data_IF_184368413826
#
_entry.id   IF_184368413826
#
_cell.length_a   1.000
_cell.length_b   1.000
_cell.length_c   1.000
_cell.angle_alpha   90.00
_cell.angle_beta   90.00
_cell.angle_gamma   90.00
#
_symmetry.space_group_name_H-M   'P 1'
#
loop_
_entity.id
_entity.type
_entity.pdbx_description
1 polymer ?
#
# COMPACT_ATOMS: atom_id res chain seq x y z
N UNK A 1 7.35 13.03 14.42
CA UNK A 1 8.09 12.58 15.46
C UNK A 1 7.80 10.94 15.92
N UNK A 2 6.98 10.26 15.56
CA UNK A 2 6.78 8.65 15.71
C UNK A 2 6.89 8.18 13.81
N UNK A 3 6.49 9.07 13.15
CA UNK A 3 6.63 8.75 11.56
C UNK A 3 8.06 7.98 11.36
N UNK A 4 9.03 9.51 12.14
CA UNK A 4 9.77 9.25 11.63
C UNK A 4 10.93 8.29 12.05
N UNK A 5 10.95 7.79 13.60
CA UNK A 5 10.78 6.34 13.73
C UNK A 5 10.50 5.20 13.31
N UNK A 6 9.15 5.28 12.55
CA UNK A 6 9.19 4.08 11.98
C UNK A 6 9.31 3.94 10.43
N UNK A 7 9.75 5.04 10.40
CA UNK A 7 10.64 5.58 8.58
C UNK A 7 11.79 4.81 8.92
N UNK A 8 12.73 5.15 10.14
CA UNK A 8 14.12 4.51 10.47
C UNK A 8 14.27 3.43 10.74
N UNK A 9 12.58 2.39 10.72
CA UNK A 9 12.91 0.92 11.40
C UNK A 9 13.06 0.84 12.72
N UNK A 10 12.70 2.23 13.68
CA UNK A 10 13.28 2.12 15.05
C UNK A 10 12.23 2.03 16.01
N UNK A 11 11.81 0.70 16.11
CA UNK A 11 10.58 0.72 16.06
C UNK A 11 10.01 0.50 17.78
N UNK A 12 11.01 -0.14 18.27
CA UNK A 12 11.00 0.57 20.04
C UNK A 12 10.61 1.70 20.52
N UNK A 13 12.01 2.48 20.18
CA UNK A 13 11.55 4.10 20.00
C UNK A 13 10.25 4.74 19.78
N UNK A 14 9.76 4.37 18.48
CA UNK A 14 8.18 4.84 18.53
C UNK A 14 7.04 4.06 18.91
N UNK A 15 7.32 3.17 19.32
CA UNK A 15 6.63 2.46 20.94
C UNK A 15 6.57 3.00 21.98
N UNK A 16 7.86 4.04 22.57
CA UNK A 16 8.00 3.96 23.74
C UNK A 16 7.34 5.27 23.68
N UNK A 17 7.83 5.68 22.70
CA UNK A 17 7.01 7.51 22.52
C UNK A 17 5.73 7.97 22.22
N UNK A 18 4.87 6.75 21.46
CA UNK A 18 3.46 6.53 21.38
C UNK A 18 2.85 6.23 22.53
N UNK A 19 3.30 5.23 23.65
CA UNK A 19 3.10 4.95 24.78
C UNK A 19 2.98 6.38 25.65
N UNK A 20 4.08 6.97 25.58
CA UNK A 20 4.54 8.11 26.28
C UNK A 20 3.13 9.60 26.02
N UNK A 21 2.93 9.57 24.92
CA UNK A 21 2.16 10.25 24.22
C UNK A 21 0.11 10.04 23.90
N UNK A 22 -0.01 8.81 24.09
CA UNK A 22 -1.46 8.70 23.24
C UNK A 22 -2.29 8.89 23.94
N UNK A 23 -2.42 9.44 25.39
CA UNK A 23 -3.60 9.90 26.32
C UNK A 23 -3.51 11.50 25.74
N UNK A 24 -3.15 12.11 25.18
CA UNK A 24 -2.87 13.73 24.26
C UNK A 24 -3.73 13.56 22.73
N UNK A 25 -3.52 11.98 22.30
CA UNK A 25 -3.81 12.14 20.40
C UNK A 25 -5.37 11.99 20.83
N UNK A 26 -6.25 12.31 19.76
CA UNK A 26 -7.14 12.35 19.23
C UNK A 26 -6.73 10.64 18.68
N UNK A 27 -8.75 9.84 19.23
CA UNK A 27 -9.23 8.56 18.82
C UNK A 27 -8.15 8.45 17.38
N UNK A 28 -8.86 9.26 16.52
CA UNK A 28 -8.28 8.86 15.23
C UNK A 28 -7.09 8.70 14.56
N UNK A 29 -5.91 10.03 15.17
CA UNK A 29 -4.84 10.13 15.14
C UNK A 29 -3.69 8.60 16.22
N UNK A 30 -4.52 7.72 17.24
CA UNK A 30 -4.52 7.29 17.89
C UNK A 30 -4.39 5.51 17.29
N UNK A 31 -5.72 5.36 16.68
CA UNK A 31 -6.35 4.56 15.58
C UNK A 31 -5.13 4.41 14.80
N UNK A 32 -4.45 5.32 13.82
CA UNK A 32 -3.70 5.04 12.41
C UNK A 32 -2.51 4.90 13.44
N UNK A 33 -2.16 5.41 14.08
CA UNK A 33 -0.57 5.24 14.65
C UNK A 33 -0.71 3.62 15.47
N UNK A 34 -1.43 3.22 15.74
CA UNK A 34 -1.69 1.75 16.23
C UNK A 34 -1.41 0.84 15.41
N UNK A 35 -2.67 1.18 14.16
CA UNK A 35 -2.00 0.69 12.73
C UNK A 35 -0.66 0.54 12.25
N UNK A 36 -0.16 1.55 11.82
CA UNK A 36 1.79 1.71 11.52
C UNK A 36 2.18 0.97 12.45
N UNK A 37 2.26 1.24 13.60
CA UNK A 37 2.88 0.73 14.29
C UNK A 37 2.86 -1.10 14.13
N UNK A 38 1.80 -1.66 14.57
CA UNK A 38 1.37 -2.93 14.20
C UNK A 38 2.01 -3.57 12.70
N UNK A 39 2.17 -3.12 11.81
CA UNK A 39 2.53 -3.15 10.58
C UNK A 39 3.76 -3.01 10.79
N UNK A 40 4.94 -2.32 10.63
CA UNK A 40 6.24 -2.10 10.89
C UNK A 40 6.85 -2.81 11.44
N UNK A 41 6.12 -3.81 12.48
CA UNK A 41 6.44 -5.14 13.36
C UNK A 41 5.86 -6.08 12.41
N UNK A 42 5.53 -6.12 11.49
CA UNK A 42 5.11 -7.04 10.71
C UNK A 42 3.30 -8.00 11.24
N UNK A 43 3.02 -6.99 12.12
CA UNK A 43 1.83 -7.55 12.86
C UNK A 43 0.34 -7.42 12.06
N UNK A 44 0.37 -7.65 10.93
CA UNK A 44 -0.62 -7.79 10.11
C UNK A 44 -2.25 -7.83 10.56
N UNK A 45 -2.04 -8.69 11.30
CA UNK A 45 -3.86 -9.39 12.09
C UNK A 45 -4.12 -8.47 12.81
N UNK A 46 -3.34 -8.25 13.90
CA UNK A 46 -3.65 -6.89 15.00
C UNK A 46 -3.74 -5.31 14.26
N UNK A 47 -2.90 -5.28 13.23
CA UNK A 47 -3.86 -4.14 12.34
C UNK A 47 -4.97 -4.17 11.82
N UNK A 48 -4.87 -5.39 10.97
CA UNK A 48 -6.88 -5.89 10.75
C UNK A 48 -7.71 -5.28 12.08
N UNK A 49 -7.53 -6.21 12.73
CA UNK A 49 -8.09 -5.91 13.92
C UNK A 49 -8.59 -4.92 15.00
N UNK A 50 -7.44 -3.84 14.73
CA UNK A 50 -7.61 -2.58 15.26
C UNK A 50 -8.47 -1.68 14.25
N UNK A 51 -8.23 -1.89 12.65
CA UNK A 51 -9.38 -1.32 11.57
C UNK A 51 -10.55 -1.64 12.02
N UNK A 52 -11.07 -3.02 12.11
CA UNK A 52 -12.28 -3.55 12.45
C UNK A 52 -13.09 -2.63 13.59
N UNK A 53 -12.03 -2.75 14.86
CA UNK A 53 -12.34 -2.32 15.91
C UNK A 53 -12.99 -0.39 16.00
N UNK A 54 -12.13 -0.01 15.15
CA UNK A 54 -12.15 1.25 14.72
C UNK A 54 -13.44 1.72 14.02
N UNK A 55 -14.02 0.81 12.98
CA UNK A 55 -15.00 0.75 12.10
C UNK A 55 -16.20 0.61 13.04
N UNK A 56 -15.93 -0.38 13.86
CA UNK A 56 -17.61 -0.85 14.84
C UNK A 56 -17.30 0.59 15.69
N UNK A 57 -16.77 1.44 16.36
CA UNK A 57 -17.21 2.12 17.09
C UNK A 57 -17.15 3.75 16.28
N UNK A 58 -16.49 3.88 14.96
CA UNK A 58 -17.01 5.31 14.34
C UNK A 58 -17.71 4.78 13.00
N UNK A 59 -18.14 4.12 12.81
CA UNK A 59 -18.80 3.50 11.56
C UNK A 59 -17.80 4.13 10.16
N UNK A 60 -16.67 4.17 9.97
CA UNK A 60 -15.70 4.88 9.43
C UNK A 60 -15.00 3.59 8.89
N UNK A 61 -15.52 3.45 7.38
CA UNK A 61 -14.75 2.11 6.98
C UNK A 61 -13.57 2.59 6.24
N UNK A 62 -12.15 2.00 6.18
CA UNK A 62 -10.56 1.65 5.34
C UNK A 62 -10.71 1.02 4.68
N UNK A 63 -11.68 0.61 4.04
CA UNK A 63 -11.73 -0.97 2.95
C UNK A 63 -9.91 -0.71 1.91
N UNK A 64 -9.86 0.29 1.56
CA UNK A 64 -8.35 0.16 1.16
C UNK A 64 -7.18 -0.20 1.57
N UNK A 65 -7.23 0.16 3.10
CA UNK A 65 -6.29 -0.04 4.17
C UNK A 65 -6.33 -1.81 4.11
N UNK A 66 -7.68 -2.07 4.13
CA UNK A 66 -8.40 -3.90 4.60
C UNK A 66 -7.86 -4.66 2.89
N UNK A 67 -7.81 -4.22 2.17
CA UNK A 67 -7.40 -4.99 0.76
C UNK A 67 -5.53 -4.93 0.92
N UNK A 68 -5.02 -4.05 0.98
CA UNK A 68 -3.56 -4.03 1.64
C UNK A 68 -3.19 -5.12 2.50
N UNK A 69 -3.76 -4.78 3.53
CA UNK A 69 -3.68 -5.90 4.81
C UNK A 69 -3.95 -7.09 4.29
N UNK A 70 -4.50 -7.64 3.48
CA UNK A 70 -5.09 -9.13 2.67
C UNK A 70 -4.16 -9.31 1.90
N UNK A 71 -3.52 -8.27 1.29
CA UNK A 71 -2.24 -8.71 0.71
C UNK A 71 -0.73 -8.83 1.00
N UNK A 72 -0.86 -8.28 2.33
CA UNK A 72 0.23 -8.40 2.96
C UNK A 72 0.57 -9.72 3.46
N UNK A 73 -0.77 -10.16 3.72
CA UNK A 73 -1.33 -11.78 4.62
C UNK A 73 -1.41 -12.34 3.64
N UNK A 74 -0.61 -12.22 2.25
CA UNK A 74 -1.25 -13.59 1.31
C UNK A 74 -2.30 -13.53 0.99
N UNK A 75 -3.95 -13.47 1.32
CA UNK A 75 -5.22 -13.44 1.72
C UNK A 75 -5.43 -13.14 -0.03
N UNK A 76 -4.98 -13.75 -0.65
CA UNK A 76 -5.60 -12.75 -2.12
C UNK A 76 -6.95 -13.42 -2.84
N UNK A 77 -7.65 -14.04 -2.50
CA UNK A 77 -8.87 -14.35 -2.39
C UNK A 77 -9.62 -12.86 -1.65
N UNK A 78 -9.46 -12.36 -0.46
CA UNK A 78 -10.00 -12.57 0.48
C UNK A 78 -9.90 -10.73 -0.51
N UNK A 79 -8.98 -10.42 -0.98
CA UNK A 79 -8.37 -8.78 -1.38
C UNK A 79 -9.10 -8.68 -2.92
N UNK A 80 -9.37 -10.05 -3.88
CA UNK A 80 -9.68 -10.01 -4.98
C UNK A 80 -10.74 -9.64 -5.19
N UNK A 81 -12.19 -10.32 -3.65
CA UNK A 81 -13.40 -10.21 -3.43
C UNK A 81 -13.82 -8.76 -3.41
N UNK A 82 -13.25 -8.09 -2.01
CA UNK A 82 -13.32 -6.86 -1.57
C UNK A 82 -13.00 -5.87 -2.50
N UNK A 83 -11.45 -5.78 -3.40
CA UNK A 83 -10.91 -4.84 -4.26
C UNK A 83 -12.33 -4.52 -5.64
N UNK A 84 -12.61 -6.09 -5.75
CA UNK A 84 -13.96 -5.73 -6.77
C UNK A 84 -15.63 -4.85 -6.45
N UNK A 85 -15.53 -5.72 -5.29
CA UNK A 85 -17.29 -5.06 -4.39
C UNK A 85 -16.28 -3.97 -4.36
N UNK A 86 -15.77 -2.87 -4.01
CA UNK A 86 -15.02 -1.62 -4.30
C UNK A 86 -15.61 -0.69 -5.52
N UNK A 87 -14.69 -1.68 -6.25
CA UNK A 87 -14.69 -0.88 -7.64
C UNK A 87 -15.88 -1.27 -8.62
N UNK A 88 -16.32 -1.96 -8.31
CA UNK A 88 -17.89 -2.94 -9.04
C UNK A 88 -19.07 -1.47 -8.24
N UNK A 89 -19.18 -0.94 -7.25
CA UNK A 89 -19.96 0.33 -7.12
C UNK A 89 -19.43 1.42 -7.40
N UNK A 90 -18.05 1.71 -7.78
CA UNK A 90 -17.64 3.22 -8.54
C UNK A 90 -17.51 2.73 -9.88
N UNK A 91 -17.71 2.25 -10.48
CA UNK A 91 -18.08 1.28 -12.00
C UNK A 91 -16.54 1.28 -12.19
N UNK A 92 -15.54 0.94 -11.53
CA UNK A 92 -14.12 0.89 -11.72
C UNK A 92 -13.45 2.27 -12.60
N UNK A 93 -13.87 2.99 -11.19
CA UNK A 93 -13.20 4.88 -11.99
C UNK A 93 -11.35 4.51 -12.04
N UNK A 94 -11.31 4.97 -13.07
CA UNK A 94 -9.91 5.48 -13.42
C UNK A 94 -9.47 6.46 -12.10
N UNK A 95 -9.94 7.01 -11.31
CA UNK A 95 -9.01 7.45 -10.23
C UNK A 95 -8.94 6.63 -8.93
N UNK A 96 -9.48 5.48 -9.08
CA UNK A 96 -9.13 4.31 -8.08
C UNK A 96 -7.71 3.51 -8.40
N UNK A 97 -6.99 4.41 -8.86
CA UNK A 97 -5.91 3.51 -9.21
C UNK A 97 -4.84 2.32 -8.69
N UNK A 98 -4.98 2.69 -7.17
CA UNK A 98 -4.28 1.72 -6.41
C UNK A 98 -4.95 0.63 -6.22
N UNK A 99 -6.51 1.16 -5.74
CA UNK A 99 -7.50 0.26 -5.29
C UNK A 99 -7.47 -1.02 -6.78
N UNK A 100 -7.68 -0.76 -8.11
CA UNK A 100 -7.15 -1.03 -9.39
C UNK A 100 -5.93 -1.94 -9.45
N UNK A 101 -4.71 -1.76 -9.08
CA UNK A 101 -3.30 -2.29 -8.91
C UNK A 101 -3.43 -3.28 -8.04
N UNK A 102 -4.07 -3.10 -6.79
CA UNK A 102 -4.25 -4.21 -5.73
C UNK A 102 -5.02 -5.41 -5.87
N UNK A 103 -6.31 -5.09 -6.84
CA UNK A 103 -7.05 -5.77 -7.86
C UNK A 103 -6.77 -7.01 -8.64
N UNK A 104 -5.69 -6.08 -9.31
CA UNK A 104 -4.88 -6.67 -10.57
C UNK A 104 -3.93 -8.08 -10.19
N UNK A 105 -3.06 -7.37 -9.04
CA UNK A 105 -1.74 -7.91 -8.32
C UNK A 105 -2.87 -9.38 -7.33
N UNK A 106 -3.96 -9.11 -7.10
CA UNK A 106 -4.29 -10.31 -6.45
C UNK A 106 -4.59 -11.31 -7.69
N UNK A 107 -5.28 -10.97 -8.29
CA UNK A 107 -5.87 -11.55 -9.30
C UNK A 107 -4.59 -12.40 -9.90
N UNK A 108 -3.40 -11.60 -10.20
CA UNK A 108 -2.12 -12.16 -10.49
C UNK A 108 -1.72 -13.40 -9.94
N UNK A 109 -1.63 -13.29 -8.47
CA UNK A 109 -1.81 -14.21 -7.81
C UNK A 109 -2.16 -15.92 -7.84
N UNK A 110 -2.87 -15.37 -7.93
CA UNK A 110 -4.19 -16.39 -7.79
C UNK A 110 -4.06 -17.03 -9.33
N UNK A 111 -3.17 -16.51 -10.03
CA UNK A 111 -2.59 -17.29 -11.22
C UNK A 111 -3.93 -16.83 -12.40
N UNK A 112 -5.26 -15.90 -12.26
CA UNK A 112 -5.80 -15.33 -13.51
C UNK A 112 -4.99 -14.45 -14.43
N UNK A 113 -5.85 -14.01 -15.06
CA UNK A 113 -4.89 -13.16 -16.06
C UNK A 113 -5.38 -11.64 -15.72
N UNK A 114 -4.73 -10.92 -15.77
CA UNK A 114 -4.86 -9.31 -15.23
C UNK A 114 -5.06 -8.45 -16.85
N UNK A 115 -6.24 -7.81 -16.43
CA UNK A 115 -6.22 -7.03 -17.16
C UNK A 115 -5.69 -5.50 -17.36
N UNK A 116 -5.28 -6.15 -18.62
CA UNK A 116 -3.92 -4.86 -19.32
C UNK A 116 -4.71 -3.42 -19.60
N UNK A 117 -6.10 -3.39 -19.72
CA UNK A 117 -6.17 -2.30 -20.89
C UNK A 117 -6.82 -1.62 -19.74
N UNK A 118 -7.46 -2.01 -18.36
CA UNK A 118 -8.28 -1.50 -17.61
C UNK A 118 -6.32 -0.65 -16.85
N UNK A 119 -5.67 -1.32 -16.88
CA UNK A 119 -4.18 -1.09 -15.54
C UNK A 119 -3.68 0.32 -17.27
N UNK A 120 -3.61 -0.08 -18.33
CA UNK A 120 -3.10 1.03 -19.14
C UNK A 120 -4.18 2.46 -19.36
N UNK A 121 -5.51 2.20 -18.73
CA UNK A 121 -6.70 3.14 -18.30
C UNK A 121 -6.30 4.04 -17.83
N UNK A 122 -5.95 3.83 -16.59
CA UNK A 122 -5.33 4.06 -14.87
C UNK A 122 -4.50 4.71 -15.55
N UNK A 123 -3.54 4.53 -16.24
CA UNK A 123 -1.94 5.50 -16.43
C UNK A 123 -2.57 6.52 -17.47
N UNK A 124 -3.25 6.48 -18.16
CA UNK A 124 -3.93 7.43 -19.12
C UNK A 124 -4.48 9.12 -18.46
N UNK A 125 -5.43 8.03 -17.61
CA UNK A 125 -5.99 9.13 -16.77
C UNK A 125 -5.19 9.70 -15.74
N UNK A 126 -4.53 9.08 -15.07
CA UNK A 126 -3.56 9.39 -13.99
C UNK A 126 -2.15 9.75 -14.43
N UNK A 127 -1.27 10.46 -14.46
CA UNK A 127 -0.15 10.69 -14.31
C UNK A 127 1.02 10.44 -13.48
N UNK A 128 0.27 9.82 -11.98
CA UNK A 128 0.97 9.75 -11.08
C UNK A 128 1.94 9.01 -11.27
N UNK A 129 3.30 9.04 -11.04
CA UNK A 129 4.27 7.83 -11.11
C UNK A 129 4.31 6.92 -10.40
N UNK A 130 3.94 6.85 -9.18
CA UNK A 130 3.70 6.23 -8.39
C UNK A 130 2.86 4.38 -8.41
N UNK A 131 1.83 5.24 -8.94
CA UNK A 131 0.58 4.37 -10.09
C UNK A 131 1.32 3.99 -10.81
N UNK A 132 1.60 4.18 -11.86
CA UNK A 132 2.66 4.16 -13.39
C UNK A 132 3.70 3.03 -13.09
N UNK A 133 4.49 3.54 -12.07
CA UNK A 133 5.24 2.24 -11.68
C UNK A 133 5.14 1.08 -11.12
N UNK A 134 4.04 0.77 -10.39
CA UNK A 134 3.37 -0.57 -9.78
C UNK A 134 2.39 -1.01 -10.94
N UNK A 135 1.69 -0.08 -12.28
CA UNK A 135 1.01 -0.59 -13.13
C UNK A 135 2.24 -1.72 -14.09
N UNK A 136 3.33 -1.16 -14.19
CA UNK A 136 4.46 -1.30 -15.14
C UNK A 136 5.54 -2.66 -14.44
N UNK A 137 5.35 -3.12 -12.88
CA UNK A 137 5.65 -4.30 -12.12
C UNK A 137 4.45 -5.23 -12.92
N UNK A 138 2.99 -4.90 -12.82
CA UNK A 138 2.74 -5.98 -12.81
C UNK A 138 2.26 -6.82 -13.98
N UNK A 139 2.65 -5.60 -15.16
CA UNK A 139 2.99 -6.06 -16.80
C UNK A 139 4.54 -6.64 -16.87
N UNK A 140 5.33 -6.44 -16.29
CA UNK A 140 6.67 -6.72 -16.22
C UNK A 140 7.54 -6.21 -16.94
N UNK A 141 7.41 -4.69 -16.71
CA UNK A 141 7.84 -3.92 -17.60
C UNK A 141 8.99 -3.38 -16.65
N UNK A 142 10.31 -3.97 -16.36
CA UNK A 142 11.50 -3.35 -15.19
C UNK A 142 11.63 -2.03 -15.87
N UNK A 143 11.91 -1.65 -16.66
CA UNK A 143 12.70 -0.47 -17.26
C UNK A 143 12.13 0.75 -17.12
N UNK A 144 10.65 0.76 -17.20
CA UNK A 144 9.33 1.73 -17.31
C UNK A 144 8.97 1.68 -16.11
N UNK A 145 9.02 1.07 -14.70
CA UNK A 145 8.81 0.61 -14.03
C UNK A 145 9.84 1.42 -12.64
N UNK A 146 11.00 1.68 -13.40
CA UNK A 146 12.46 1.92 -12.45
C UNK A 146 12.30 3.39 -12.98
N UNK A 147 12.10 3.75 -14.29
CA UNK A 147 11.99 4.67 -14.71
C UNK A 147 10.57 5.98 -13.78
N UNK A 148 9.56 5.28 -13.51
CA UNK A 148 8.39 6.13 -12.90
C UNK A 148 8.50 6.26 -11.49
N UNK A 149 9.68 5.12 -11.15
CA UNK A 149 9.99 5.02 -9.19
C UNK A 149 10.77 6.35 -9.51
N UNK A 150 11.55 6.27 -10.25
CA UNK A 150 12.96 7.81 -9.92
C UNK A 150 12.23 8.93 -9.98
N UNK A 151 11.08 9.12 -11.25
CA UNK A 151 10.17 10.54 -11.05
C UNK A 151 9.50 10.63 -9.98
N UNK A 152 8.95 9.22 -9.01
CA UNK A 152 8.25 9.39 -7.78
C UNK A 152 9.03 10.31 -6.93
N UNK A 153 10.40 9.50 -6.61
CA UNK A 153 11.48 9.44 -5.73
C UNK A 153 11.44 11.36 -5.89
N UNK A 154 12.00 11.45 -7.17
CA UNK A 154 12.25 13.15 -7.10
C UNK A 154 11.26 14.19 -6.66
N UNK A 155 10.12 14.05 -7.04
CA UNK A 155 8.84 14.57 -6.63
C UNK A 155 8.36 13.99 -5.12
N UNK A 156 8.79 13.32 -4.34
CA UNK A 156 8.64 12.49 -3.08
C UNK A 156 9.59 11.28 -2.97
N UNK A 157 10.72 12.03 -1.79
CA UNK A 157 11.52 11.13 -1.28
C UNK A 157 10.78 9.75 -0.65
N UNK A 158 9.98 10.43 0.27
CA UNK A 158 9.26 9.52 1.32
C UNK A 158 8.32 8.17 0.24
N UNK A 159 8.41 8.17 -0.83
CA UNK A 159 8.19 7.36 -1.59
C UNK A 159 8.76 5.88 -1.62
N UNK A 160 9.96 6.14 -1.59
CA UNK A 160 11.24 5.10 -0.55
C UNK A 160 10.11 4.02 0.19
N UNK A 161 9.26 4.81 1.06
CA UNK A 161 9.16 3.73 2.37
C UNK A 161 7.71 2.59 1.62
N UNK A 162 7.04 3.31 1.08
CA UNK A 162 5.86 2.94 0.41
C UNK A 162 6.43 2.00 -0.91
N UNK A 163 7.37 2.54 -1.58
CA UNK A 163 7.91 1.77 -3.07
C UNK A 163 8.07 -0.12 -2.15
N UNK A 164 9.35 -0.14 -0.89
CA UNK A 164 9.58 -1.02 -0.04
C UNK A 164 8.48 -1.70 0.62
N UNK A 165 7.22 -1.56 1.00
CA UNK A 165 6.58 -2.13 1.38
C UNK A 165 5.17 -2.72 0.55
N UNK A 166 4.77 -1.85 -0.45
CA UNK A 166 3.71 -2.52 -1.15
C UNK A 166 3.97 -3.43 -1.63
N UNK A 167 3.20 -4.32 -1.53
CA UNK A 167 3.03 -6.02 -2.40
C UNK A 167 3.21 -6.06 -4.05
N UNK A 168 3.27 -5.12 -4.84
CA UNK A 168 3.32 -5.40 -6.48
C UNK A 168 4.44 -4.87 -6.34
N UNK A 169 5.46 -4.60 -5.63
CA UNK A 169 6.97 -4.51 -5.99
C UNK A 169 8.12 -5.54 -5.25
N UNK A 170 7.14 -6.85 -4.52
CA UNK A 170 7.70 -7.70 -4.05
C UNK A 170 9.21 -8.46 -4.74
N UNK A 171 8.84 -8.79 -5.96
CA UNK A 171 9.36 -9.45 -6.58
C UNK A 171 10.69 -8.84 -7.33
N UNK A 172 10.88 -7.09 -6.61
CA UNK A 172 11.80 -6.41 -7.43
C UNK A 172 12.52 -6.23 -5.87
N UNK A 173 12.30 -6.58 -4.60
CA UNK A 173 12.99 -6.35 -3.37
C UNK A 173 14.86 -6.79 -3.44
N UNK A 174 14.70 -7.34 -4.22
CA UNK A 174 15.96 -8.14 -4.28
C UNK A 174 17.08 -7.80 -5.49
N UNK A 175 16.02 -7.02 -6.11
CA UNK A 175 16.58 -6.46 -7.28
C UNK A 175 17.58 -5.16 -7.11
N UNK A 176 19.28 -5.09 -7.60
CA UNK A 176 20.13 -3.75 -7.65
C UNK A 176 19.44 -2.77 -7.76
N UNK A 177 18.46 -2.77 -9.09
CA UNK A 177 18.29 -1.90 -9.94
C UNK A 177 17.01 -0.91 -8.81
N UNK A 178 16.51 -2.12 -8.83
CA UNK A 178 15.56 -1.52 -8.22
C UNK A 178 15.78 -0.77 -6.59
N UNK A 179 16.64 -1.45 -5.85
CA UNK A 179 17.20 -0.75 -4.48
C UNK A 179 18.18 0.39 -4.88
N UNK A 180 19.04 0.51 -5.81
CA UNK A 180 19.44 1.91 -6.22
C UNK A 180 18.40 2.81 -7.07
N UNK A 181 17.18 2.52 -7.24
CA UNK A 181 16.02 3.55 -7.82
C UNK A 181 15.06 4.14 -6.52
N UNK A 182 15.39 3.19 -5.66
CA UNK A 182 14.41 3.97 -4.74
C UNK A 182 15.94 4.33 -3.37
N UNK A 183 16.55 4.98 -3.26
CA UNK A 183 18.27 5.10 -2.59
C UNK A 183 18.23 6.11 -3.44
N UNK A 184 17.79 7.10 -4.44
CA UNK A 184 18.12 8.59 -4.66
C UNK A 184 17.56 9.57 -3.92
#
# INVERSE_FOLDING_TARGET
>A
MIDIYLDLKEHIQAKELFEKWQRQLSNSLKHRLDCDLYEACGKFEESLTEIRRYEDETGVSNVAHVIYLNLKLERYREADVLARSVLELIHYSQEAGQEIVNLEFARKKLGKRVNNDRLMSVMKFDSNPKTSAAVFALIEKKSDMLENIRKAMKADKSFRFSAVEWPVFEAYRGDEDFSNAISV
#
